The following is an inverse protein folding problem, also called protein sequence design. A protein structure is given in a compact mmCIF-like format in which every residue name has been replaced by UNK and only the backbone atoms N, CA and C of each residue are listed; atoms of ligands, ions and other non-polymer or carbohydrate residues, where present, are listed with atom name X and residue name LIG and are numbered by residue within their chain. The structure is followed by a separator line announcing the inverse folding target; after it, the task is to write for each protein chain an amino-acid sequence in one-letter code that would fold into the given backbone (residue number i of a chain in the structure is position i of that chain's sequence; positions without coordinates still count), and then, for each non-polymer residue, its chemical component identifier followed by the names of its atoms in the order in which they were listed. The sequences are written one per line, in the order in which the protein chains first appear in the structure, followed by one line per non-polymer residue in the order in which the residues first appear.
data_IF_388637507042
#
_entry.id   IF_388637507042
#
_cell.length_a   1.000
_cell.length_b   1.000
_cell.length_c   1.000
_cell.angle_alpha   90.00
_cell.angle_beta   90.00
_cell.angle_gamma   90.00
#
_symmetry.space_group_name_H-M   'P 1'
#
loop_
_entity.id
_entity.type
_entity.pdbx_description
1 polymer ?
#
# COMPACT_ATOMS: atom_id res chain seq x y z
N UNK A 1 -15.88 8.69 -26.31
CA UNK A 1 -16.04 8.76 -25.74
C UNK A 1 -15.15 8.45 -24.99
N UNK A 2 -15.26 8.16 -24.79
CA UNK A 2 -14.69 8.55 -23.82
C UNK A 2 -13.64 8.03 -23.53
N UNK A 3 -12.87 7.41 -23.44
CA UNK A 3 -12.09 7.04 -22.81
C UNK A 3 -11.85 7.85 -22.19
N UNK A 4 -12.54 8.50 -21.98
CA UNK A 4 -12.40 9.47 -20.86
C UNK A 4 -11.75 9.34 -19.50
N UNK A 5 -10.53 10.24 -19.13
CA UNK A 5 -9.83 9.50 -18.05
C UNK A 5 -10.58 9.86 -16.92
N UNK A 6 -12.13 10.78 -17.22
CA UNK A 6 -12.85 10.30 -15.71
C UNK A 6 -13.55 9.23 -15.54
N UNK A 7 -13.28 7.82 -16.24
CA UNK A 7 -13.64 6.66 -16.12
C UNK A 7 -12.79 6.25 -15.29
N UNK A 8 -11.71 6.35 -14.87
CA UNK A 8 -10.59 6.03 -14.26
C UNK A 8 -11.01 5.86 -13.06
N UNK A 9 -10.74 4.71 -12.16
CA UNK A 9 -10.67 4.52 -10.64
C UNK A 9 -10.55 6.06 -9.88
N UNK A 10 -8.90 6.36 -10.41
CA UNK A 10 -8.64 8.12 -9.22
C UNK A 10 -9.38 8.60 -9.54
N UNK A 11 -10.70 9.00 -10.56
CA UNK A 11 -11.27 10.46 -10.40
C UNK A 11 -12.61 9.70 -8.98
N UNK A 12 -12.36 8.75 -8.34
CA UNK A 12 -13.36 8.40 -7.73
C UNK A 12 -12.50 8.63 -6.19
N UNK A 13 -11.32 9.92 -6.15
CA UNK A 13 -10.50 10.52 -4.79
C UNK A 13 -9.60 9.41 -4.66
N UNK A 14 -8.99 8.58 -5.92
CA UNK A 14 -7.65 8.06 -5.29
C UNK A 14 -8.00 6.50 -4.69
N UNK A 15 -9.36 6.11 -5.42
CA UNK A 15 -9.19 4.63 -4.65
C UNK A 15 -9.04 3.98 -5.70
N UNK A 16 -8.48 3.00 -5.78
CA UNK A 16 -8.42 1.61 -7.02
C UNK A 16 -9.39 0.20 -6.16
N UNK A 17 -9.31 -0.55 -7.15
CA UNK A 17 -9.92 -1.84 -7.01
C UNK A 17 -8.74 -2.62 -6.91
N UNK A 18 -8.98 -3.97 -6.62
CA UNK A 18 -8.02 -4.64 -6.84
C UNK A 18 -7.08 -5.30 -8.01
N UNK A 19 -8.03 -4.94 -8.73
CA UNK A 19 -7.36 -5.78 -10.41
C UNK A 19 -6.52 -4.57 -10.84
N UNK A 20 -6.66 -2.71 -10.32
CA UNK A 20 -6.57 -1.98 -11.06
C UNK A 20 -5.45 -1.64 -10.68
N UNK A 21 -5.15 -2.20 -9.11
CA UNK A 21 -3.64 -1.92 -8.06
C UNK A 21 -2.77 -2.99 -8.45
N UNK A 22 -3.22 -4.47 -9.00
CA UNK A 22 -2.68 -5.41 -9.18
C UNK A 22 -1.99 -4.89 -10.80
N UNK A 23 -2.81 -4.02 -11.60
CA UNK A 23 -1.76 -3.91 -13.33
C UNK A 23 -0.74 -2.85 -13.48
N UNK A 24 -1.03 -1.43 -12.01
CA UNK A 24 -0.35 -0.71 -11.61
C UNK A 24 0.83 -1.00 -10.86
N UNK A 25 0.63 -2.22 -9.83
CA UNK A 25 2.05 -2.15 -9.30
C UNK A 25 2.49 -3.38 -10.06
N UNK A 26 2.29 -4.02 -10.72
CA UNK A 26 2.58 -5.56 -11.15
C UNK A 26 2.53 -6.66 -10.25
N UNK A 27 1.94 -6.33 -9.12
CA UNK A 27 1.82 -7.49 -8.14
C UNK A 27 0.47 -8.21 -8.33
N UNK A 28 0.58 -9.63 -8.64
CA UNK A 28 -0.53 -10.59 -8.61
C UNK A 28 -1.71 -10.20 -7.57
N UNK A 29 -2.76 -10.12 -8.01
CA UNK A 29 -4.23 -10.17 -6.95
C UNK A 29 -3.96 -11.19 -5.61
N UNK A 30 -3.22 -12.57 -5.94
CA UNK A 30 -3.39 -13.83 -4.87
C UNK A 30 -2.25 -12.54 -3.84
N UNK A 31 -1.39 -12.09 -4.75
CA UNK A 31 -0.04 -11.49 -3.19
C UNK A 31 -0.92 -10.54 -2.68
N UNK A 32 -1.79 -9.81 -3.30
CA UNK A 32 -2.20 -8.13 -2.73
C UNK A 32 -2.92 -8.87 -1.49
N UNK A 33 -3.67 -10.03 -1.63
CA UNK A 33 -5.02 -10.25 -0.70
C UNK A 33 -3.74 -11.36 0.22
N UNK A 34 -2.93 -11.82 -0.02
CA UNK A 34 -2.12 -12.58 1.33
C UNK A 34 -1.66 -11.20 2.02
N UNK A 35 -1.08 -10.41 1.66
CA UNK A 35 -0.30 -9.20 2.50
C UNK A 35 -1.64 -8.83 3.22
N UNK A 36 -2.72 -8.59 2.76
CA UNK A 36 -4.11 -8.25 3.23
C UNK A 36 -4.40 -8.97 4.25
N UNK A 37 -4.32 -10.19 4.46
CA UNK A 37 -4.49 -11.28 4.67
C UNK A 37 -3.96 -11.19 6.36
N UNK A 38 -2.63 -11.00 6.09
CA UNK A 38 -1.52 -10.48 7.26
C UNK A 38 -1.34 -9.24 7.75
N UNK A 39 -2.07 -8.57 7.38
CA UNK A 39 -2.40 -7.11 7.94
C UNK A 39 -1.08 -6.34 7.45
N UNK A 40 -0.80 -6.31 6.06
CA UNK A 40 0.49 -5.17 6.21
C UNK A 40 -0.13 -4.53 4.99
N UNK A 41 -1.85 -4.73 4.31
CA UNK A 41 -2.58 -3.93 3.87
C UNK A 41 -3.97 -4.12 4.28
N UNK A 42 -4.75 -2.55 4.43
CA UNK A 42 -5.53 -2.19 4.81
C UNK A 42 -6.37 -1.81 3.73
N UNK A 43 -7.42 -2.03 3.01
CA UNK A 43 -8.26 -1.48 2.04
C UNK A 43 -9.38 -1.33 3.17
N UNK A 44 -10.18 -0.38 2.57
CA UNK A 44 -11.38 0.29 2.54
C UNK A 44 -12.47 -0.13 1.83
N UNK A 45 -13.21 -0.74 2.41
CA UNK A 45 -14.46 -1.38 1.28
C UNK A 45 -13.88 -2.11 0.46
N UNK A 46 -13.39 -2.73 0.23
CA UNK A 46 -13.04 -3.45 -0.99
C UNK A 46 -12.24 -2.05 -2.06
N UNK A 47 -11.48 -1.41 -1.79
CA UNK A 47 -10.82 -0.43 -1.67
C UNK A 47 -9.48 0.04 -1.61
N UNK A 48 -8.52 0.53 -2.64
CA UNK A 48 -7.29 1.06 -2.17
C UNK A 48 -6.98 2.27 -2.08
N UNK A 49 -6.42 3.01 -1.65
CA UNK A 49 -5.92 4.30 -1.68
C UNK A 49 -4.79 4.54 -1.95
N UNK A 50 -4.25 5.80 -2.69
CA UNK A 50 -2.86 6.13 -2.68
C UNK A 50 -2.17 5.92 -1.75
N UNK A 51 -1.89 5.61 -0.22
CA UNK A 51 -1.48 5.39 0.66
C UNK A 51 -1.22 4.11 0.90
N UNK A 52 -1.93 2.89 0.77
CA UNK A 52 -2.16 1.76 0.41
C UNK A 52 -1.21 1.16 -0.85
N UNK A 53 -0.99 2.49 -1.91
CA UNK A 53 -0.20 1.54 -2.96
C UNK A 53 1.28 2.12 -2.49
N UNK A 54 1.25 2.84 -2.10
CA UNK A 54 2.56 3.29 -1.46
C UNK A 54 3.10 2.35 -0.62
N UNK A 55 2.33 1.65 0.26
CA UNK A 55 2.59 0.65 1.39
C UNK A 55 2.73 -0.53 0.63
N UNK A 56 2.27 -0.63 -0.09
CA UNK A 56 2.11 -2.51 -1.44
C UNK A 56 3.69 -2.13 -2.07
N UNK A 57 4.01 -1.27 -2.50
CA UNK A 57 5.22 -0.90 -3.44
C UNK A 57 6.51 -0.88 -2.38
N UNK A 58 6.34 -0.34 -0.91
CA UNK A 58 7.09 -0.28 -0.11
C UNK A 58 7.42 -1.95 0.52
N UNK A 59 6.16 -2.85 0.60
CA UNK A 59 6.33 -4.31 1.12
C UNK A 59 6.95 -5.09 0.07
N UNK A 60 6.91 -4.77 -1.36
CA UNK A 60 7.64 -5.14 -2.59
C UNK A 60 8.88 -4.90 -2.55
N UNK A 61 9.59 -3.72 -2.45
CA UNK A 61 10.74 -3.42 -2.74
C UNK A 61 11.30 -3.88 -1.45
N UNK A 62 10.65 -3.86 0.03
CA UNK A 62 11.67 -4.50 1.14
C UNK A 62 11.94 -5.99 0.82
N UNK A 63 10.57 -6.86 0.39
CA UNK A 63 10.72 -8.37 -0.01
C UNK A 63 11.73 -8.88 -0.49
N UNK A 64 11.82 -7.68 -2.23
CA UNK A 64 12.73 -7.99 -3.10
C UNK A 64 14.38 -7.75 -2.35
N UNK A 65 14.74 -6.93 -1.67
CA UNK A 65 15.93 -6.24 -1.55
C UNK A 65 15.75 -7.53 0.13
N UNK A 66 15.63 -7.62 1.19
CA UNK A 66 15.98 -8.02 2.57
C UNK A 66 15.76 -9.65 2.26
N UNK A 67 14.43 -9.63 1.17
CA UNK A 67 14.17 -10.87 1.70
C UNK A 67 13.60 -11.49 2.74
N UNK A 68 13.32 -10.77 3.61
CA UNK A 68 12.77 -11.03 4.37
C UNK A 68 11.01 -11.27 4.70
N UNK A 69 10.45 -12.86 5.47
CA UNK A 69 9.27 -13.24 5.16
C UNK A 69 8.52 -12.43 5.56
N UNK A 70 6.99 -12.64 5.50
CA UNK A 70 5.82 -11.82 6.18
C UNK A 70 5.82 -11.08 7.34
N UNK A 71 6.93 -12.20 7.97
CA UNK A 71 6.48 -11.48 9.93
C UNK A 71 7.76 -11.05 10.21
N UNK A 72 8.97 -10.83 9.10
CA UNK A 72 9.59 -9.89 9.27
C UNK A 72 9.67 -8.54 8.49
N UNK A 73 8.55 -8.58 7.04
CA UNK A 73 8.37 -7.43 6.80
C UNK A 73 6.98 -6.77 7.71
N UNK A 74 6.31 -7.46 8.19
CA UNK A 74 5.34 -6.86 9.31
C UNK A 74 5.97 -5.75 10.02
N UNK A 75 7.18 -6.44 10.50
CA UNK A 75 7.85 -5.96 11.57
C UNK A 75 8.61 -4.66 11.14
N UNK A 76 8.98 -4.55 9.91
CA UNK A 76 10.08 -3.80 9.65
C UNK A 76 8.70 -2.44 9.26
N UNK A 77 7.57 -2.96 8.43
CA UNK A 77 6.85 -1.74 8.45
C UNK A 77 6.35 -0.96 9.38
N UNK A 78 5.96 -1.98 10.51
CA UNK A 78 5.51 -1.75 12.05
C UNK A 78 6.57 -0.13 12.36
N UNK A 79 8.01 -1.04 12.43
CA UNK A 79 9.01 0.33 12.84
C UNK A 79 9.07 1.51 11.97
N UNK A 80 9.06 1.28 10.94
CA UNK A 80 8.73 2.37 9.80
C UNK A 80 7.80 3.80 10.17
N UNK A 81 6.63 3.03 10.39
CA UNK A 81 5.39 3.99 11.10
C UNK A 81 5.66 4.19 12.16
N UNK A 82 6.46 3.54 13.47
CA UNK A 82 6.78 4.28 14.36
C UNK A 82 7.68 5.41 14.05
N UNK A 83 9.00 5.66 13.60
CA UNK A 83 9.79 6.26 13.26
C UNK A 83 9.17 7.77 12.48
N UNK A 84 8.00 7.42 11.41
CA UNK A 84 7.69 7.91 11.06
C UNK A 84 6.20 9.01 11.72
N UNK A 85 5.83 8.21 12.75
CA UNK A 85 5.71 9.14 13.74
C UNK A 85 5.86 9.48 14.64
N UNK A 86 6.77 9.17 15.48
CA UNK A 86 7.43 9.85 16.41
C UNK A 86 8.30 11.31 15.56
N UNK A 87 8.58 10.74 13.87
CA UNK A 87 9.12 12.30 13.70
C UNK A 87 8.07 13.54 13.36
N UNK A 88 6.34 13.13 12.97
CA UNK A 88 5.86 14.23 13.13
C UNK A 88 5.31 14.74 14.40
N UNK A 89 6.08 14.03 15.27
CA UNK A 89 5.41 14.50 16.53
C UNK A 89 6.42 15.27 17.16
N UNK A 90 7.86 14.94 16.55
CA UNK A 90 8.83 16.01 16.87
C UNK A 90 8.81 17.93 15.85
N UNK A 91 8.17 17.53 15.13
CA UNK A 91 8.16 18.64 14.24
C UNK A 91 7.23 19.15 14.84
N UNK A 92 6.20 18.76 15.17
CA UNK A 92 4.56 19.34 16.27
C UNK A 92 5.10 20.01 17.57
N UNK A 93 6.10 19.26 17.56
CA UNK A 93 6.51 19.86 19.24
C UNK A 93 7.45 21.43 18.83
N UNK A 94 7.86 21.74 17.71
CA UNK A 94 8.68 23.27 17.60
C UNK A 94 7.62 24.64 17.32
#
# INVERSE_FOLDING_TARGET
MSTDPSTYPSETEGRYTLEIVSKITGVSSETILHYQEHGLLRPRQDTYDDETLRTLRQVEHLRQTSGANLSGLKLILSLLNEVEHLRQTLRARR
#
